data_IF_329639688324
#
_entry.id   IF_329639688324
#
_cell.length_a   1.000
_cell.length_b   1.000
_cell.length_c   1.000
_cell.angle_alpha   90.00
_cell.angle_beta   90.00
_cell.angle_gamma   90.00
#
_symmetry.space_group_name_H-M   'P 1'
#
loop_
_entity.id
_entity.type
_entity.pdbx_description
1 polymer ?
#
# COMPACT_ATOMS: atom_id res chain seq x y z
N UNK A 1 34.57 -33.05 37.82
CA UNK A 1 34.27 -33.27 36.11
C UNK A 1 34.18 -31.95 36.10
N UNK A 2 35.25 -31.64 35.22
CA UNK A 2 35.47 -29.98 33.93
C UNK A 2 34.48 -30.08 32.95
N UNK A 3 33.88 -29.59 32.54
CA UNK A 3 33.49 -29.69 31.39
C UNK A 3 34.28 -29.27 30.30
N UNK A 4 34.85 -29.66 29.81
CA UNK A 4 35.79 -29.30 28.57
C UNK A 4 34.51 -28.21 27.82
N UNK A 5 34.59 -26.88 27.39
CA UNK A 5 33.54 -26.12 26.06
C UNK A 5 34.44 -26.34 24.97
N UNK A 6 34.07 -26.96 23.75
CA UNK A 6 35.48 -26.56 22.52
C UNK A 6 34.98 -25.26 22.09
N UNK A 7 35.80 -24.34 21.87
CA UNK A 7 36.11 -23.34 21.29
C UNK A 7 35.99 -23.40 19.66
N UNK A 8 35.14 -22.85 19.43
CA UNK A 8 34.43 -22.21 17.65
C UNK A 8 35.22 -21.37 17.48
N UNK A 9 36.59 -22.37 16.40
CA UNK A 9 37.77 -21.68 15.42
C UNK A 9 36.66 -20.73 15.04
N UNK A 10 36.26 -19.23 15.24
CA UNK A 10 36.39 -18.76 13.65
C UNK A 10 37.15 -18.60 12.88
N UNK A 11 37.16 -19.52 11.34
CA UNK A 11 37.83 -19.41 10.71
C UNK A 11 37.32 -18.12 9.79
N UNK A 12 38.64 -17.27 9.92
CA UNK A 12 38.90 -15.72 9.35
C UNK A 12 38.57 -16.11 7.92
N UNK A 13 37.37 -15.08 7.24
CA UNK A 13 37.80 -15.58 5.72
C UNK A 13 38.25 -14.25 5.21
N UNK A 14 39.32 -14.97 4.29
CA UNK A 14 40.22 -14.09 3.31
C UNK A 14 39.23 -13.14 2.63
N UNK A 15 39.32 -11.33 2.73
CA UNK A 15 38.33 -11.17 2.41
C UNK A 15 39.00 -10.66 0.56
N UNK A 16 39.90 -11.27 0.55
CA UNK A 16 40.62 -10.98 -1.04
C UNK A 16 40.22 -12.40 -2.09
N UNK A 17 39.65 -13.50 -1.29
CA UNK A 17 38.94 -14.72 -2.16
C UNK A 17 37.43 -14.45 -1.90
N UNK A 18 36.71 -13.05 -1.35
CA UNK A 18 35.07 -13.25 -1.63
C UNK A 18 35.44 -12.46 -3.12
N UNK A 19 34.62 -13.31 -4.21
CA UNK A 19 34.19 -12.80 -5.25
C UNK A 19 33.17 -11.66 -4.98
N UNK A 20 33.54 -10.84 -5.45
CA UNK A 20 32.37 -9.32 -5.63
C UNK A 20 31.66 -9.96 -5.70
N UNK A 21 30.26 -10.18 -5.40
CA UNK A 21 29.02 -10.19 -5.85
C UNK A 21 29.25 -9.51 -7.10
N UNK A 22 28.60 -9.58 -8.01
CA UNK A 22 28.33 -9.31 -9.31
C UNK A 22 26.66 -8.43 -8.92
N UNK A 23 26.97 -7.19 -8.60
CA UNK A 23 25.83 -5.96 -8.22
C UNK A 23 24.59 -6.93 -9.71
N UNK A 24 23.46 -6.96 -8.73
CA UNK A 24 22.28 -7.60 -9.96
C UNK A 24 22.15 -6.70 -11.07
N UNK A 25 22.57 -6.67 -12.38
CA UNK A 25 22.52 -6.02 -13.62
C UNK A 25 21.16 -5.36 -13.30
N UNK A 26 21.42 -3.82 -13.01
CA UNK A 26 20.51 -2.73 -13.05
C UNK A 26 19.51 -2.97 -14.58
N UNK A 27 18.81 -3.63 -15.03
CA UNK A 27 18.07 -3.30 -15.98
C UNK A 27 17.39 -1.50 -15.70
N UNK A 28 17.53 -1.30 -16.79
CA UNK A 28 17.12 0.37 -16.62
C UNK A 28 15.21 0.00 -16.33
N UNK A 29 15.54 0.53 -15.26
CA UNK A 29 13.83 0.47 -14.83
C UNK A 29 13.01 1.56 -16.09
N UNK A 30 12.49 0.76 -17.00
CA UNK A 30 11.53 2.14 -17.64
C UNK A 30 10.34 1.87 -17.34
N UNK A 31 9.42 3.24 -17.49
CA UNK A 31 8.08 3.30 -16.91
C UNK A 31 7.32 2.72 -18.15
N UNK A 32 6.72 1.44 -17.60
CA UNK A 32 6.02 0.26 -18.44
C UNK A 32 4.50 0.99 -17.80
N UNK A 33 3.28 0.99 -18.30
CA UNK A 33 2.02 0.71 -17.93
C UNK A 33 1.56 -0.01 -17.07
N UNK A 34 2.20 -1.43 -16.92
CA UNK A 34 2.34 -2.22 -15.77
C UNK A 34 2.40 -1.26 -14.36
N UNK A 35 4.18 -1.09 -14.46
CA UNK A 35 4.64 -0.35 -13.52
C UNK A 35 3.95 0.70 -13.11
N UNK A 36 3.45 1.22 -14.29
CA UNK A 36 2.38 2.70 -13.59
C UNK A 36 0.92 2.31 -12.51
N UNK A 37 0.55 1.03 -13.16
CA UNK A 37 -0.86 0.44 -12.57
C UNK A 37 -0.60 0.28 -11.36
N UNK A 38 0.88 -0.60 -11.07
CA UNK A 38 1.39 -1.01 -9.68
C UNK A 38 1.68 0.26 -8.53
N UNK A 39 2.32 1.21 -9.16
CA UNK A 39 2.30 2.72 -8.29
C UNK A 39 1.10 3.30 -8.27
N UNK A 40 0.22 3.39 -9.07
CA UNK A 40 -1.19 4.01 -8.35
C UNK A 40 -1.87 3.09 -8.09
N UNK A 41 -2.03 1.92 -7.62
CA UNK A 41 -2.96 0.51 -7.06
C UNK A 41 -1.67 1.34 -5.16
N UNK A 42 -0.39 1.05 -5.46
CA UNK A 42 0.19 1.23 -4.37
C UNK A 42 -0.29 2.84 -3.51
N UNK A 43 -0.32 3.81 -4.31
CA UNK A 43 -0.59 5.09 -3.88
C UNK A 43 -2.26 4.87 -3.62
N UNK A 44 -2.80 4.71 -4.13
CA UNK A 44 -4.55 4.07 -3.32
C UNK A 44 -4.35 3.61 -2.25
N UNK A 45 -3.67 2.72 -2.11
CA UNK A 45 -3.33 1.75 -0.71
C UNK A 45 -3.16 2.88 0.43
N UNK A 46 -2.20 3.47 -0.03
CA UNK A 46 -1.49 4.86 1.10
C UNK A 46 -2.74 5.62 0.99
N UNK A 47 -3.63 6.39 0.51
CA UNK A 47 -4.46 7.07 0.57
C UNK A 47 -5.94 6.61 1.48
N UNK A 48 -6.15 5.20 1.41
CA UNK A 48 -7.07 4.29 1.95
C UNK A 48 -6.48 3.88 3.63
N UNK A 49 -4.49 3.96 4.05
CA UNK A 49 -4.89 4.26 5.26
C UNK A 49 -4.66 5.59 5.96
N UNK A 50 -3.99 6.90 4.98
CA UNK A 50 -4.77 7.95 5.93
C UNK A 50 -5.47 8.00 6.80
N UNK A 51 -5.49 8.60 7.71
CA UNK A 51 -6.84 8.95 8.90
C UNK A 51 -7.57 9.59 8.67
N UNK A 52 -7.43 10.96 7.23
CA UNK A 52 -7.72 11.99 6.82
C UNK A 52 -8.76 11.33 5.59
N UNK A 53 -9.02 9.89 5.40
CA UNK A 53 -9.93 9.76 4.02
C UNK A 53 -11.79 9.91 4.44
N UNK A 54 -11.87 9.88 6.01
CA UNK A 54 -13.27 10.46 6.63
C UNK A 54 -13.72 11.75 6.76
N UNK A 55 -12.56 12.87 7.47
CA UNK A 55 -12.88 13.95 7.92
C UNK A 55 -11.75 14.76 7.09
N UNK A 56 -12.06 16.46 6.36
CA UNK A 56 -11.34 17.27 5.89
C UNK A 56 -10.36 17.75 6.90
N UNK A 57 -9.07 18.55 7.30
CA UNK A 57 -8.81 18.72 8.05
C UNK A 57 -9.04 20.41 8.55
N UNK A 58 -9.88 20.19 9.80
CA UNK A 58 -10.44 21.21 10.14
C UNK A 58 -10.42 21.64 11.91
N UNK A 59 -9.82 22.41 12.42
CA UNK A 59 -9.67 22.66 13.85
C UNK A 59 -11.19 22.18 14.52
N UNK A 60 -10.97 21.24 15.35
CA UNK A 60 -12.32 20.34 15.64
C UNK A 60 -12.38 19.16 15.08
N UNK A 61 -11.70 18.63 14.07
CA UNK A 61 -12.22 17.48 13.62
C UNK A 61 -12.08 16.20 14.59
N UNK A 62 -13.03 15.54 14.54
CA UNK A 62 -13.75 14.21 15.06
C UNK A 62 -12.18 13.22 14.75
N UNK A 63 -11.37 13.12 15.93
CA UNK A 63 -11.07 12.00 16.28
C UNK A 63 -11.62 11.17 16.48
N UNK A 64 -11.51 10.01 16.29
CA UNK A 64 -11.97 8.69 16.17
C UNK A 64 -12.72 8.66 17.97
N UNK A 65 -13.91 9.35 18.06
CA UNK A 65 -14.40 8.98 19.22
C UNK A 65 -15.02 7.57 19.22
N UNK A 66 -13.63 6.93 20.49
CA UNK A 66 -13.97 5.72 21.45
C UNK A 66 -14.64 6.05 22.36
N UNK A 67 -16.11 5.72 21.78
CA UNK A 67 -16.63 5.79 23.26
C UNK A 67 -16.61 5.01 24.37
N UNK A 68 -16.32 5.20 25.10
CA UNK A 68 -15.60 4.35 26.44
C UNK A 68 -16.67 3.49 26.80
N UNK A 69 -16.74 2.03 26.16
CA UNK A 69 -18.11 1.61 26.87
C UNK A 69 -17.77 0.90 27.74
N UNK A 70 -18.66 0.61 28.99
CA UNK A 70 -18.16 -0.25 30.12
C UNK A 70 -18.16 -1.87 29.71
N UNK A 71 -17.66 -2.45 30.53
CA UNK A 71 -17.90 -3.65 30.25
C UNK A 71 -19.02 -4.45 29.89
N UNK A 72 -20.42 -3.96 30.28
CA UNK A 72 -21.48 -4.24 30.40
C UNK A 72 -22.43 -4.12 29.23
N UNK A 73 -22.14 -2.26 28.59
CA UNK A 73 -22.17 -2.57 27.43
C UNK A 73 -21.53 -2.80 26.61
N UNK A 74 -20.46 -3.28 26.28
CA UNK A 74 -20.22 -4.26 25.18
C UNK A 74 -20.57 -5.12 25.56
N UNK A 75 -20.65 -6.04 26.34
CA UNK A 75 -21.61 -7.69 26.36
C UNK A 75 -22.87 -7.18 25.74
N UNK A 76 -23.80 -6.05 26.22
CA UNK A 76 -24.90 -6.08 25.68
C UNK A 76 -24.98 -5.79 24.19
N UNK A 77 -23.97 -5.17 23.61
CA UNK A 77 -23.87 -4.45 22.22
C UNK A 77 -23.54 -6.08 21.47
N UNK A 78 -22.50 -6.71 22.05
CA UNK A 78 -21.93 -8.25 21.15
C UNK A 78 -23.11 -9.15 21.33
N UNK A 79 -23.92 -9.09 22.16
CA UNK A 79 -25.41 -9.76 22.29
C UNK A 79 -26.21 -8.89 20.95
N UNK A 80 -26.41 -8.18 21.25
CA UNK A 80 -27.35 -7.44 19.53
C UNK A 80 -26.56 -7.62 18.29
N UNK A 81 -25.44 -7.79 18.26
CA UNK A 81 -24.61 -8.30 17.02
C UNK A 81 -25.08 -9.32 16.40
N UNK A 82 -24.79 -10.46 17.57
CA UNK A 82 -24.97 -11.65 17.39
C UNK A 82 -26.40 -12.35 17.23
N UNK A 83 -28.02 -11.59 18.12
CA UNK A 83 -29.07 -11.15 17.40
C UNK A 83 -29.59 -11.02 15.62
N UNK A 84 -28.62 -9.68 15.52
CA UNK A 84 -28.85 -9.36 14.39
C UNK A 84 -28.27 -9.95 13.31
N UNK A 85 -27.11 -10.15 13.20
CA UNK A 85 -26.11 -10.75 12.26
C UNK A 85 -25.47 -11.81 12.62
N UNK A 86 -25.99 -12.55 13.46
CA UNK A 86 -25.02 -13.85 13.77
C UNK A 86 -23.27 -13.69 14.27
N UNK A 87 -23.12 -15.20 14.54
CA UNK A 87 -21.60 -14.76 14.87
C UNK A 87 -20.65 -14.59 13.49
N UNK A 88 -20.80 -14.43 12.39
CA UNK A 88 -20.16 -13.87 11.49
C UNK A 88 -20.43 -12.31 11.51
N UNK A 89 -21.09 -11.50 11.87
CA UNK A 89 -21.30 -10.18 12.40
C UNK A 89 -20.39 -9.96 13.12
N UNK A 90 -20.60 -10.77 14.46
CA UNK A 90 -19.51 -10.50 15.69
C UNK A 90 -18.22 -10.61 15.13
N UNK A 91 -18.01 -11.98 14.52
CA UNK A 91 -16.06 -12.02 14.44
C UNK A 91 -15.95 -11.28 13.36
N UNK A 92 -16.81 -10.57 12.36
CA UNK A 92 -16.19 -9.22 11.44
C UNK A 92 -16.02 -8.26 12.19
N UNK A 93 -16.81 -8.13 13.23
CA UNK A 93 -16.44 -6.86 14.11
C UNK A 93 -15.71 -6.90 15.22
N UNK A 94 -15.26 -7.89 15.57
CA UNK A 94 -14.47 -8.23 16.54
C UNK A 94 -12.75 -8.10 15.68
N UNK A 95 -12.44 -8.58 14.46
CA UNK A 95 -11.82 -8.61 13.79
C UNK A 95 -11.45 -7.03 13.08
N UNK A 96 -12.44 -6.11 13.00
CA UNK A 96 -12.45 -4.94 13.16
C UNK A 96 -11.87 -3.98 14.20
N UNK A 97 -12.00 -4.34 15.53
CA UNK A 97 -11.66 -3.44 16.50
C UNK A 97 -10.14 -4.34 16.88
N UNK A 98 -10.01 -5.27 16.70
CA UNK A 98 -8.50 -6.02 16.72
C UNK A 98 -7.32 -5.39 15.77
N UNK A 99 -7.95 -4.53 14.75
CA UNK A 99 -7.02 -4.56 13.89
C UNK A 99 -5.71 -3.37 13.88
N UNK A 100 -4.53 -3.60 14.19
CA UNK A 100 -3.60 -2.50 13.70
C UNK A 100 -3.33 -1.91 13.20
N UNK A 101 -3.92 -0.67 12.79
CA UNK A 101 -3.83 0.04 11.80
C UNK A 101 -2.73 0.87 11.69
N UNK A 102 -1.49 -0.08 10.83
CA UNK A 102 -0.36 1.19 10.63
C UNK A 102 -0.09 1.81 9.45
N UNK A 103 -0.53 3.16 10.24
CA UNK A 103 0.23 4.38 9.21
C UNK A 103 1.05 4.47 8.57
N UNK A 104 0.78 5.24 7.20
CA UNK A 104 1.40 5.05 5.93
C UNK A 104 2.89 5.90 6.70
N UNK A 105 4.23 5.75 6.61
CA UNK A 105 5.25 6.25 6.03
C UNK A 105 5.41 7.69 5.86
N UNK A 106 6.58 8.33 6.03
CA UNK A 106 6.22 9.56 4.93
C UNK A 106 7.07 9.78 3.47
N UNK A 107 8.00 7.75 3.58
CA UNK A 107 8.47 7.79 1.79
C UNK A 107 6.90 7.03 1.10
N UNK A 108 6.29 6.62 2.28
CA UNK A 108 4.77 5.84 1.57
C UNK A 108 3.83 7.33 0.90
N UNK A 109 3.95 8.03 1.24
CA UNK A 109 3.58 9.85 1.29
C UNK A 109 3.63 9.83 0.55
N UNK A 110 5.26 10.18 0.05
CA UNK A 110 5.80 11.01 -0.84
C UNK A 110 5.46 10.49 -2.03
N UNK A 111 5.79 8.92 -2.49
CA UNK A 111 5.40 8.14 -3.37
C UNK A 111 4.24 8.15 -3.85
N UNK A 112 3.24 8.20 -3.08
CA UNK A 112 1.91 8.19 -3.38
C UNK A 112 1.59 9.89 -3.91
N UNK A 113 1.84 10.80 -3.40
CA UNK A 113 1.71 11.64 -4.29
C UNK A 113 2.44 12.18 -5.28
N UNK A 114 3.75 11.58 -5.74
CA UNK A 114 4.41 11.40 -6.94
C UNK A 114 3.67 10.77 -8.21
N UNK A 115 2.94 9.48 -7.27
CA UNK A 115 2.07 9.25 -8.22
C UNK A 115 0.56 9.41 -8.75
N UNK A 116 0.05 10.30 -7.55
CA UNK A 116 -1.42 10.75 -7.79
C UNK A 116 -1.04 11.97 -8.82
N UNK A 117 0.31 12.86 -9.17
CA UNK A 117 0.48 13.82 -9.78
C UNK A 117 0.49 13.59 -11.06
N UNK A 118 0.43 12.24 -11.80
CA UNK A 118 0.86 11.56 -12.95
C UNK A 118 -0.88 11.76 -13.85
N UNK A 119 -1.78 11.86 -13.26
CA UNK A 119 -3.16 12.07 -13.52
C UNK A 119 -3.38 13.20 -14.69
N UNK A 120 -2.19 14.67 -14.17
CA UNK A 120 -1.62 15.47 -15.28
C UNK A 120 -1.66 14.83 -16.60
N UNK A 121 -1.35 13.90 -16.78
CA UNK A 121 -1.12 13.34 -18.58
C UNK A 121 -2.85 13.15 -18.52
N UNK A 122 -3.46 12.96 -18.19
CA UNK A 122 -5.11 12.50 -18.28
C UNK A 122 -5.79 13.86 -18.43
N UNK A 123 -5.24 14.87 -18.02
CA UNK A 123 -5.96 16.20 -18.09
C UNK A 123 -7.29 16.64 -18.75
N UNK A 124 -6.89 16.35 -20.20
CA UNK A 124 -7.91 16.66 -21.50
C UNK A 124 -8.88 14.90 -21.78
N UNK A 125 -8.60 14.26 -21.06
CA UNK A 125 -9.67 13.05 -20.97
C UNK A 125 -9.73 13.14 -19.51
N UNK A 126 -10.76 13.56 -19.03
CA UNK A 126 -11.18 13.54 -17.58
C UNK A 126 -11.92 12.14 -17.05
N UNK A 127 -12.65 11.38 -18.15
CA UNK A 127 -13.50 10.14 -18.39
C UNK A 127 -12.50 8.75 -18.01
N UNK A 128 -10.96 8.92 -18.77
CA UNK A 128 -9.94 8.35 -18.57
C UNK A 128 -9.80 8.27 -17.44
N UNK A 129 -9.44 9.63 -16.35
CA UNK A 129 -8.84 9.57 -15.37
C UNK A 129 -10.13 9.22 -14.30
N UNK A 130 -11.26 9.24 -14.48
CA UNK A 130 -11.89 8.38 -13.67
C UNK A 130 -11.95 7.19 -13.47
N UNK A 131 -11.90 6.17 -14.87
CA UNK A 131 -12.20 5.08 -15.02
C UNK A 131 -10.46 4.59 -14.55
N UNK A 132 -9.09 5.16 -14.81
CA UNK A 132 -8.54 4.55 -14.16
C UNK A 132 -8.02 5.18 -13.00
N UNK A 133 -8.31 6.03 -12.18
CA UNK A 133 -8.45 6.47 -10.74
C UNK A 133 -9.50 5.54 -9.80
N UNK A 134 -10.80 5.06 -10.32
CA UNK A 134 -11.86 4.02 -9.83
C UNK A 134 -10.82 2.64 -9.97
N UNK A 135 -10.21 2.10 -10.68
CA UNK A 135 -9.57 1.28 -10.54
C UNK A 135 -8.50 1.05 -10.23
N UNK A 136 -7.45 1.87 -9.79
CA UNK A 136 -6.72 1.84 -9.05
C UNK A 136 -7.04 2.18 -7.47
N UNK A 137 -8.46 2.65 -7.37
CA UNK A 137 -8.68 2.54 -5.74
C UNK A 137 -9.21 1.15 -5.30
N UNK A 138 -10.00 0.77 -6.48
CA UNK A 138 -10.58 -0.51 -6.05
C UNK A 138 -9.84 -1.88 -6.33
N UNK A 139 -8.48 -1.97 -7.04
CA UNK A 139 -7.85 -3.45 -6.70
C UNK A 139 -7.10 -2.78 -5.24
N UNK A 140 -6.87 -4.26 -4.89
CA UNK A 140 -6.09 -5.00 -3.79
C UNK A 140 -4.81 -5.54 -4.32
N UNK A 141 -4.84 -6.30 -5.77
CA UNK A 141 -4.13 -7.15 -5.81
C UNK A 141 -3.44 -6.71 -7.45
N UNK A 142 -1.97 -7.29 -8.14
CA UNK A 142 -1.72 -6.54 -9.21
C UNK A 142 -1.51 -7.85 -10.03
N UNK A 143 -2.91 -8.18 -10.42
CA UNK A 143 -3.33 -9.50 -11.72
C UNK A 143 -2.87 -8.44 -13.19
N UNK A 144 -1.64 -8.60 -13.84
CA UNK A 144 -1.69 -7.81 -14.78
C UNK A 144 -2.03 -8.53 -15.56
N UNK A 145 -2.65 -9.76 -16.00
CA UNK A 145 -3.43 -9.96 -17.07
C UNK A 145 -5.00 -9.11 -16.81
N UNK A 146 -5.75 -9.31 -15.71
CA UNK A 146 -6.30 -8.76 -15.12
C UNK A 146 -6.66 -7.46 -15.47
N UNK A 147 -5.71 -6.40 -16.14
CA UNK A 147 -6.32 -5.09 -16.30
C UNK A 147 -7.20 -4.96 -17.32
N UNK A 148 -8.29 -4.41 -17.21
CA UNK A 148 -8.93 -3.98 -18.08
C UNK A 148 -9.18 -3.21 -19.77
N UNK A 149 -8.76 -3.47 -20.56
CA UNK A 149 -8.45 -2.85 -21.86
C UNK A 149 -8.43 -1.52 -21.66
N UNK A 150 -9.50 -0.22 -21.20
CA UNK A 150 -9.87 0.82 -21.29
C UNK A 150 -8.97 1.41 -20.24
N UNK A 151 -8.97 0.36 -19.13
CA UNK A 151 -7.54 1.37 -17.48
C UNK A 151 -6.25 1.09 -18.67
N UNK A 152 -5.92 -0.53 -19.36
CA UNK A 152 -4.46 -0.14 -19.48
C UNK A 152 -4.26 0.46 -20.77
N UNK A 153 -5.09 1.44 -21.73
CA UNK A 153 -5.28 2.44 -22.39
C UNK A 153 -4.72 3.86 -21.65
N UNK A 154 -5.49 4.20 -20.64
CA UNK A 154 -4.92 5.41 -19.93
C UNK A 154 -3.64 5.22 -18.76
N UNK A 155 -3.20 3.81 -18.50
CA UNK A 155 -2.00 3.97 -18.09
C UNK A 155 -0.95 3.87 -18.79
N UNK A 156 -1.19 3.50 -20.53
CA UNK A 156 -0.16 3.79 -21.13
C UNK A 156 0.33 4.83 -21.87
N UNK A 157 -1.11 6.06 -21.95
CA UNK A 157 -0.80 7.82 -21.89
C UNK A 157 -0.37 8.14 -20.55
N UNK A 158 -0.15 7.93 -19.81
CA UNK A 158 0.60 7.99 -18.50
C UNK A 158 1.87 7.36 -18.99
N UNK A 159 2.18 6.25 -18.68
CA UNK A 159 3.81 5.88 -19.55
C UNK A 159 4.51 6.57 -20.31
N UNK A 160 3.71 6.91 -21.29
CA UNK A 160 4.19 7.99 -22.34
C UNK A 160 4.68 9.51 -21.90
N UNK A 161 3.37 9.80 -20.88
CA UNK A 161 3.94 11.10 -20.53
C UNK A 161 5.04 11.21 -19.47
N UNK A 162 4.96 10.15 -18.74
CA UNK A 162 6.40 9.87 -17.48
C UNK A 162 7.76 9.55 -18.29
N UNK A 163 7.84 9.04 -19.62
CA UNK A 163 8.86 8.71 -20.49
C UNK A 163 9.17 9.80 -20.95
N UNK A 164 8.15 10.66 -21.56
CA UNK A 164 8.69 12.33 -22.00
C UNK A 164 9.11 13.46 -21.37
N UNK A 165 8.65 13.18 -20.41
CA UNK A 165 8.88 14.07 -19.06
C UNK A 165 10.97 13.32 -18.10
N UNK A 166 10.73 12.61 -18.36
CA UNK A 166 12.02 11.93 -18.41
C UNK A 166 12.31 11.61 -16.60
N UNK A 167 10.57 11.20 -16.39
CA UNK A 167 10.65 10.75 -15.09
C UNK A 167 11.51 9.69 -14.54
N UNK A 168 12.83 9.27 -13.18
CA UNK A 168 13.03 8.03 -13.84
C UNK A 168 12.27 6.93 -12.66
N UNK A 169 12.50 5.90 -12.80
CA UNK A 169 11.23 4.60 -12.70
C UNK A 169 12.08 4.20 -11.55
N UNK A 170 11.62 4.56 -10.55
CA UNK A 170 12.39 3.84 -9.21
C UNK A 170 11.40 2.50 -9.12
N UNK A 171 12.24 1.35 -8.77
CA UNK A 171 11.78 -0.17 -8.33
C UNK A 171 11.69 0.16 -6.60
#
# INVERSE_FOLDING_TARGET
MKKDHPMILQTIVDPSKVRPRLAPVSEEVVWHHELVGVRLIEAASVVRRLPMRTRPKEFGCAWPNFQAMTAGELQAFKNELMQSGGEGALLAWERDQNRVRIPPSGTEIERADEALGWFKYLRDDMEMAKIVGFWANTTYDVDVDGIPAIVRQGLRTISRGLRRDHVPARG
#
